data_IF_618244934480
#
_entry.id   IF_618244934480
#
_cell.length_a   1.000
_cell.length_b   1.000
_cell.length_c   1.000
_cell.angle_alpha   90.00
_cell.angle_beta   90.00
_cell.angle_gamma   90.00
#
_symmetry.space_group_name_H-M   'P 1'
#
loop_
_entity.id
_entity.type
_entity.pdbx_description
1 polymer ?
#
# COMPACT_ATOMS: atom_id res chain seq x y z
N UNK A 1 12.33 11.80 3.56
CA UNK A 1 11.51 10.64 2.55
C UNK A 1 10.68 11.18 1.81
N UNK A 2 9.48 11.55 2.65
CA UNK A 2 7.95 11.88 1.67
C UNK A 2 8.24 13.20 0.96
N UNK A 3 8.87 14.32 1.66
CA UNK A 3 9.32 15.46 0.57
C UNK A 3 9.77 15.37 -0.64
N UNK A 4 11.00 14.11 -0.66
CA UNK A 4 11.24 13.92 -1.57
C UNK A 4 10.94 13.21 -2.84
N UNK A 5 9.75 12.55 -2.93
CA UNK A 5 8.72 11.73 -3.14
C UNK A 5 8.32 12.23 -4.99
N UNK A 6 9.26 12.05 -5.85
CA UNK A 6 8.87 11.97 -7.43
C UNK A 6 7.30 12.06 -7.73
N UNK A 7 6.87 13.29 -8.56
CA UNK A 7 5.44 12.88 -9.06
C UNK A 7 5.30 11.45 -9.46
N UNK A 8 4.07 11.17 -9.47
CA UNK A 8 3.75 9.36 -9.49
C UNK A 8 4.32 8.40 -9.16
N UNK A 9 4.96 8.58 -7.48
CA UNK A 9 5.25 7.94 -6.86
C UNK A 9 4.62 7.90 -5.51
N UNK A 10 4.77 6.98 -4.52
CA UNK A 10 4.31 6.68 -3.61
C UNK A 10 5.08 6.38 -2.12
N UNK A 11 4.71 6.48 -1.12
CA UNK A 11 5.28 5.41 0.21
C UNK A 11 4.53 5.09 0.93
N UNK A 12 4.85 3.64 1.43
CA UNK A 12 4.17 3.04 2.13
C UNK A 12 5.47 2.64 3.58
N UNK A 13 4.78 3.28 5.07
CA UNK A 13 5.26 2.85 5.83
C UNK A 13 4.40 2.12 6.84
N UNK A 14 5.54 1.29 7.10
CA UNK A 14 4.88 -0.14 8.37
C UNK A 14 4.70 0.90 9.67
N UNK A 15 3.50 0.94 10.29
CA UNK A 15 3.23 1.75 11.76
C UNK A 15 2.92 0.22 12.51
N UNK A 16 2.92 -0.73 12.23
CA UNK A 16 2.64 -2.11 13.26
C UNK A 16 2.52 -3.36 12.51
N UNK A 17 3.24 -4.22 13.06
CA UNK A 17 3.86 -5.38 12.97
C UNK A 17 4.77 -5.47 13.02
N UNK A 18 5.13 -6.57 12.67
CA UNK A 18 6.98 -7.27 12.13
C UNK A 18 7.42 -5.90 11.34
N UNK A 19 8.82 -5.38 11.52
CA UNK A 19 9.09 -4.37 10.89
C UNK A 19 8.90 -3.05 10.73
N UNK A 20 7.90 -2.60 11.94
CA UNK A 20 7.88 -1.49 11.93
C UNK A 20 8.68 -0.40 11.75
N UNK A 21 8.35 0.69 10.94
CA UNK A 21 9.25 1.01 10.33
C UNK A 21 9.76 1.20 9.20
N UNK A 22 9.78 -0.16 8.17
CA UNK A 22 10.29 -0.40 7.32
C UNK A 22 8.95 0.50 6.35
N UNK A 23 10.11 0.81 5.03
CA UNK A 23 10.02 1.69 4.17
C UNK A 23 9.53 0.73 2.66
N UNK A 24 8.55 1.25 1.87
CA UNK A 24 8.65 0.75 0.21
C UNK A 24 8.25 1.38 -0.59
N UNK A 25 8.93 1.58 -1.57
CA UNK A 25 8.52 2.60 -2.36
C UNK A 25 7.64 2.34 -3.22
N UNK A 26 6.55 2.88 -3.93
CA UNK A 26 5.28 2.67 -5.12
C UNK A 26 5.81 3.21 -6.07
N UNK A 27 6.51 2.93 -6.80
CA UNK A 27 7.07 3.77 -8.52
C UNK A 27 6.70 2.77 -9.59
N UNK A 28 6.31 1.72 -9.58
CA UNK A 28 5.64 0.96 -10.82
C UNK A 28 4.11 0.81 -10.71
N UNK A 29 3.75 0.34 -11.75
CA UNK A 29 2.39 0.26 -12.35
C UNK A 29 1.68 -0.75 -11.35
N UNK A 30 2.09 -1.69 -10.64
CA UNK A 30 1.75 -2.74 -9.81
C UNK A 30 2.95 -3.07 -8.58
N UNK A 31 2.52 -3.53 -7.73
CA UNK A 31 3.44 -3.64 -6.69
C UNK A 31 2.60 -4.67 -5.97
N UNK A 32 3.24 -5.57 -5.70
CA UNK A 32 2.26 -7.14 -5.12
C UNK A 32 2.73 -7.30 -3.60
N UNK A 33 1.83 -7.45 -2.67
CA UNK A 33 2.24 -7.82 -1.29
C UNK A 33 1.82 -9.52 -1.05
N UNK A 34 2.55 -9.59 -0.15
CA UNK A 34 2.38 -11.20 0.35
C UNK A 34 3.64 -11.89 1.08
N UNK A 35 3.04 -12.84 1.58
CA UNK A 35 3.85 -14.01 2.05
C UNK A 35 4.70 -14.86 1.05
N UNK A 36 4.87 -14.73 -0.27
CA UNK A 36 6.00 -15.58 -1.37
C UNK A 36 7.04 -14.35 -1.38
N UNK A 37 8.43 -15.62 -1.18
CA UNK A 37 9.49 -14.33 -1.31
C UNK A 37 9.40 -13.83 -2.76
N UNK A 38 8.68 -14.04 -3.83
CA UNK A 38 9.17 -13.00 -4.98
C UNK A 38 7.86 -12.08 -4.77
N UNK A 39 7.49 -11.50 -4.01
CA UNK A 39 6.26 -10.50 -3.49
C UNK A 39 6.98 -9.24 -3.45
N UNK A 40 7.17 -7.69 -4.04
CA UNK A 40 7.38 -6.85 -4.37
C UNK A 40 7.61 -6.11 -2.85
N UNK A 41 6.83 -6.33 -1.90
CA UNK A 41 6.07 -6.16 -0.55
C UNK A 41 6.22 -7.49 -0.39
N UNK A 42 7.51 -8.46 1.03
CA UNK A 42 7.10 -9.26 1.37
C UNK A 42 6.94 -9.68 2.66
N UNK A 43 6.13 -9.88 3.00
CA UNK A 43 5.23 -9.51 4.67
C UNK A 43 5.32 -11.09 5.07
N UNK A 44 7.02 -11.31 5.99
CA UNK A 44 6.74 -13.08 6.34
C UNK A 44 5.73 -12.88 7.46
N UNK A 45 4.80 -13.35 7.55
CA UNK A 45 3.83 -13.85 8.61
C UNK A 45 2.82 -14.60 8.09
N UNK A 46 2.43 -15.40 9.01
CA UNK A 46 1.10 -16.55 9.02
C UNK A 46 -0.23 -15.71 8.62
N UNK A 47 -0.64 -14.38 8.82
CA UNK A 47 -1.47 -13.72 8.79
C UNK A 47 -1.38 -13.36 7.34
N UNK A 48 -0.54 -13.10 6.87
CA UNK A 48 -0.79 -12.74 5.15
C UNK A 48 -0.96 -13.70 4.52
N UNK A 49 -1.78 -13.90 3.11
CA UNK A 49 -1.99 -15.09 2.24
C UNK A 49 -0.44 -14.59 1.61
N UNK A 50 -0.33 -15.95 0.41
CA UNK A 50 1.02 -15.75 -0.51
C UNK A 50 1.41 -14.67 -1.16
N UNK A 51 -0.43 -14.61 -2.03
CA UNK A 51 -0.80 -13.76 -3.35
C UNK A 51 -1.83 -12.39 -2.18
N UNK A 52 -1.59 -11.60 -0.85
CA UNK A 52 -2.53 -10.81 -0.53
C UNK A 52 -3.27 -9.87 -1.33
N UNK A 53 -2.49 -9.34 -1.82
CA UNK A 53 -2.70 -7.16 -2.38
C UNK A 53 -1.76 -6.91 -2.91
N UNK A 54 -2.50 -6.31 -4.16
CA UNK A 54 -1.74 -5.57 -5.28
C UNK A 54 -2.01 -3.75 -5.10
N UNK A 55 -0.80 -3.21 -4.80
CA UNK A 55 -0.85 -2.10 -5.38
C UNK A 55 -0.87 -1.94 -6.68
N UNK A 56 -1.93 -1.02 -7.29
CA UNK A 56 -1.89 -0.19 -8.87
C UNK A 56 -2.05 0.89 -8.99
N UNK A 57 -0.77 1.44 -9.51
CA UNK A 57 -0.65 2.90 -10.04
C UNK A 57 -1.51 3.23 -11.25
N UNK A 58 -2.30 3.78 -11.28
CA UNK A 58 -3.18 4.81 -12.57
C UNK A 58 -2.84 6.40 -12.89
N UNK A 59 -1.43 6.75 -13.64
CA UNK A 59 -0.97 7.85 -13.18
C UNK A 59 0.08 8.51 -12.13
N UNK A 60 -1.15 9.51 -11.48
CA UNK A 60 -0.72 10.09 -10.47
C UNK A 60 -1.43 8.91 -8.98
N UNK A 61 -2.92 8.50 -9.54
CA UNK A 61 -3.27 7.51 -8.45
C UNK A 61 -2.98 6.17 -7.97
N UNK A 62 -3.61 6.00 -7.00
CA UNK A 62 -3.33 4.64 -6.49
C UNK A 62 -3.97 3.76 -5.67
N UNK A 63 -4.38 2.59 -5.60
CA UNK A 63 -5.42 2.01 -5.49
C UNK A 63 -5.00 0.95 -4.99
N UNK A 64 -5.23 -0.03 -3.97
CA UNK A 64 -5.20 -1.08 -3.45
C UNK A 64 -6.44 -2.27 -3.45
N UNK A 65 -5.67 -3.26 -4.38
CA UNK A 65 -6.60 -4.56 -4.23
C UNK A 65 -6.90 -5.51 -3.80
N UNK A 66 -7.26 -6.11 -3.59
CA UNK A 66 -7.08 -7.68 -2.79
C UNK A 66 -7.36 -8.70 -3.55
N UNK A 67 -6.52 -9.79 -3.67
CA UNK A 67 -6.34 -10.82 -4.00
C UNK A 67 -6.88 -11.62 -3.87
N UNK A 68 -8.20 -11.90 -2.82
CA UNK A 68 -8.69 -13.01 -2.54
C UNK A 68 -8.41 -13.82 -1.05
N UNK A 69 -7.62 -12.87 -0.17
CA UNK A 69 -6.97 -13.51 0.80
C UNK A 69 -7.66 -13.10 1.94
N UNK A 70 -7.10 -14.53 2.46
CA UNK A 70 -7.56 -15.33 3.83
C UNK A 70 -8.38 -14.31 4.45
N UNK A 71 -7.58 -13.33 5.33
CA UNK A 71 -7.99 -12.13 6.59
C UNK A 71 -8.30 -11.38 5.70
N UNK A 72 -7.90 -10.85 4.66
CA UNK A 72 -9.18 -9.81 4.13
C UNK A 72 -7.57 -8.57 3.94
N UNK A 73 -8.03 -7.40 3.63
CA UNK A 73 -7.10 -6.49 2.92
C UNK A 73 -8.04 -5.31 3.37
N UNK A 74 -7.60 -4.34 4.75
CA UNK A 74 -8.97 -2.98 5.17
C UNK A 74 -8.20 -1.90 4.74
N UNK A 75 -8.91 -0.98 4.75
CA UNK A 75 -8.47 0.18 4.16
C UNK A 75 -9.42 1.08 5.26
N UNK A 76 -8.75 1.62 6.03
CA UNK A 76 -9.12 2.77 7.41
C UNK A 76 -10.00 1.81 8.09
N UNK A 77 -9.45 0.72 8.18
CA UNK A 77 -10.15 -0.24 9.41
C UNK A 77 -11.76 -1.23 8.33
N UNK A 78 -12.05 -0.51 7.15
CA UNK A 78 -13.02 -1.28 6.34
C UNK A 78 -12.51 -2.24 5.51
N UNK A 79 -12.81 -3.55 5.38
CA UNK A 79 -12.52 -4.62 4.86
C UNK A 79 -13.24 -4.40 3.39
N UNK A 80 -12.08 -4.62 2.15
CA UNK A 80 -12.23 -3.88 0.60
C UNK A 80 -12.24 -5.37 -0.01
N UNK A 81 -12.40 -5.02 -1.36
CA UNK A 81 -12.11 -6.05 -2.18
C UNK A 81 -10.90 -5.06 -3.38
N UNK A 82 -11.36 -3.48 -3.27
CA UNK A 82 -10.56 -2.49 -3.80
C UNK A 82 -10.98 -1.07 -3.47
N UNK A 83 -10.13 -0.45 -3.08
CA UNK A 83 -9.66 1.23 -2.54
C UNK A 83 -9.10 2.31 -3.33
N UNK A 84 -9.26 3.21 -3.82
CA UNK A 84 -8.53 4.33 -4.28
C UNK A 84 -7.87 4.63 -2.53
N UNK A 85 -6.59 5.25 -3.05
CA UNK A 85 -5.77 5.74 -1.88
C UNK A 85 -5.55 7.03 -1.83
N UNK A 86 -5.66 7.00 -0.34
CA UNK A 86 -5.45 8.80 -0.46
C UNK A 86 -4.18 9.13 1.29
N UNK A 87 -4.22 10.15 0.22
CA UNK A 87 -2.55 10.85 1.47
C UNK A 87 -3.03 10.23 2.98
N UNK A 88 -2.39 9.62 3.39
CA UNK A 88 -2.20 9.16 5.25
C UNK A 88 -3.34 8.54 5.49
N UNK A 89 -3.65 7.60 4.34
CA UNK A 89 -4.68 6.08 4.81
C UNK A 89 -4.01 5.18 5.05
N UNK A 90 -4.61 4.26 6.17
CA UNK A 90 -4.06 3.01 6.30
C UNK A 90 -4.59 1.83 6.03
N UNK A 91 -3.55 0.89 5.78
CA UNK A 91 -3.75 0.17 4.68
C UNK A 91 -3.25 -1.27 6.02
N UNK A 92 -4.15 -2.33 5.72
CA UNK A 92 -3.87 -3.70 6.79
C UNK A 92 -3.90 -4.66 6.11
N UNK A 93 -2.88 -5.06 6.08
CA UNK A 93 -2.42 -6.82 5.60
C UNK A 93 -2.15 -7.91 6.65
N UNK A 94 -2.93 -8.93 6.78
CA UNK A 94 -2.39 -9.40 8.07
C UNK A 94 -2.33 -8.71 9.31
N UNK A 95 -1.45 -8.77 10.17
CA UNK A 95 -1.39 -7.96 11.54
C UNK A 95 -0.75 -6.67 10.83
N UNK A 96 -0.30 -6.63 9.65
CA UNK A 96 0.34 -5.58 9.77
C UNK A 96 -0.53 -3.83 9.08
N UNK A 97 0.14 -3.17 9.39
CA UNK A 97 -0.63 -1.95 9.40
C UNK A 97 0.57 -0.79 8.62
N UNK A 98 -0.09 0.01 7.10
CA UNK A 98 0.81 0.39 6.27
C UNK A 98 0.09 2.02 6.07
N UNK A 99 0.62 2.90 6.19
CA UNK A 99 0.24 4.28 6.22
C UNK A 99 0.75 5.06 4.73
N UNK A 100 -0.49 5.04 3.75
CA UNK A 100 0.17 4.81 2.39
C UNK A 100 0.32 6.84 2.26
N UNK A 101 1.64 7.37 1.75
CA UNK A 101 1.97 8.31 1.56
C UNK A 101 1.96 9.03 -0.21
N UNK A 102 1.18 10.07 -0.59
CA UNK A 102 1.65 10.41 -1.93
C UNK A 102 2.76 11.31 -2.13
N UNK A 103 3.30 11.64 -2.95
CA UNK A 103 4.06 12.72 -3.93
C UNK A 103 3.43 13.77 -3.33
N UNK A 104 4.20 14.86 -2.37
CA UNK A 104 3.48 16.21 -2.37
C UNK A 104 3.60 16.99 -3.56
N UNK A 105 4.49 16.89 -4.68
CA UNK A 105 4.04 17.42 -5.97
C UNK A 105 2.66 16.62 -6.32
N UNK A 106 2.20 15.79 -6.37
CA UNK A 106 0.55 15.40 -6.98
C UNK A 106 -0.56 15.76 -5.99
N UNK A 107 -0.29 16.42 -4.74
CA UNK A 107 -1.31 16.28 -3.38
C UNK A 107 -2.59 17.48 -4.39
N UNK A 108 -2.17 18.36 -4.54
CA UNK A 108 -3.04 19.31 -5.23
C UNK A 108 -3.93 18.97 -6.17
N UNK A 109 -3.09 18.48 -7.22
CA UNK A 109 -3.63 17.53 -8.43
C UNK A 109 -4.84 16.64 -8.16
N UNK A 110 -4.65 15.99 -7.60
CA UNK A 110 -5.30 14.51 -6.70
C UNK A 110 -6.37 15.10 -5.80
N UNK A 111 -6.51 16.19 -5.00
CA UNK A 111 -7.47 17.09 -4.62
C UNK A 111 -7.79 17.51 -5.13
N UNK A 112 -8.02 17.88 -6.44
CA UNK A 112 -8.89 18.77 -7.50
C UNK A 112 -9.84 17.89 -8.41
N UNK A 113 -9.56 16.44 -8.46
CA UNK A 113 -10.28 16.00 -8.86
C UNK A 113 -11.77 14.67 -7.64
#
# INVERSE_FOLDING_TARGET
AIAALPSGSALLIVRRGPNSGARFLLDADVTSVGRHPNADIFLDDVTVSRRHAEFLRHGRRFEVKDLGSLNGTYFDGVRIESAPLTDGAEVQVGKFRLTFYASRLDLAHLASE
#
